data_IF_524697573118
#
_entry.id   IF_524697573118
#
_cell.length_a   1.000
_cell.length_b   1.000
_cell.length_c   1.000
_cell.angle_alpha   90.00
_cell.angle_beta   90.00
_cell.angle_gamma   90.00
#
_symmetry.space_group_name_H-M   'P 1'
#
loop_
_entity.id
_entity.type
_entity.pdbx_description
1 polymer ?
#
# COMPACT_ATOMS: atom_id res chain seq x y z
N UNK A 1 -8.74 -12.18 48.92
CA UNK A 1 -8.82 -11.08 47.90
C UNK A 1 -8.64 -11.68 46.51
N UNK A 2 -9.15 -11.81 45.56
CA UNK A 2 -8.86 -12.04 44.46
C UNK A 2 -8.29 -11.58 43.21
N UNK A 3 -6.96 -11.75 42.76
CA UNK A 3 -6.33 -11.12 42.11
C UNK A 3 -6.87 -11.39 40.76
N UNK A 4 -7.67 -10.06 40.39
CA UNK A 4 -7.92 -10.39 39.01
C UNK A 4 -7.28 -9.65 38.02
N UNK A 5 -5.96 -10.39 37.02
CA UNK A 5 -5.64 -10.21 36.11
C UNK A 5 -6.81 -9.99 35.14
N UNK A 6 -6.75 -8.84 34.79
CA UNK A 6 -7.27 -8.69 33.81
C UNK A 6 -6.61 -8.91 32.18
N UNK A 7 -7.25 -10.35 31.77
CA UNK A 7 -6.77 -10.66 30.42
C UNK A 7 -7.81 -9.65 29.40
N UNK A 8 -7.33 -8.65 29.14
CA UNK A 8 -7.24 -7.93 27.96
C UNK A 8 -7.26 -8.62 26.48
N UNK A 9 -7.96 -9.20 26.37
CA UNK A 9 -8.14 -9.93 25.02
C UNK A 9 -7.94 -8.18 24.02
N UNK A 10 -6.67 -8.37 23.70
CA UNK A 10 -6.03 -7.31 22.81
C UNK A 10 -6.93 -7.66 21.14
N UNK A 11 -7.54 -7.34 21.15
CA UNK A 11 -8.01 -7.24 19.22
C UNK A 11 -6.97 -7.45 18.79
N UNK A 12 -6.70 -8.67 17.71
CA UNK A 12 -5.44 -8.14 16.73
C UNK A 12 -5.71 -6.85 15.64
N UNK A 13 -5.64 -5.68 15.93
CA UNK A 13 -6.19 -4.96 14.76
C UNK A 13 -4.48 -4.54 14.41
N UNK A 14 -4.51 -4.46 13.22
CA UNK A 14 -3.83 -4.00 11.88
C UNK A 14 -3.77 -2.30 12.12
N UNK A 15 -3.09 -2.13 12.34
CA UNK A 15 -2.55 -0.42 11.38
C UNK A 15 -2.58 -0.31 10.22
N UNK A 16 -3.55 0.51 9.16
CA UNK A 16 -3.24 1.03 7.90
C UNK A 16 -3.18 1.82 7.40
N UNK A 17 -1.50 2.19 7.65
CA UNK A 17 -1.12 3.72 7.36
C UNK A 17 -1.91 4.71 5.94
N UNK A 18 -2.78 5.65 5.82
CA UNK A 18 -3.35 5.73 4.75
C UNK A 18 -2.34 6.33 3.72
N UNK A 19 -1.20 6.46 3.88
CA UNK A 19 0.21 7.29 2.99
C UNK A 19 0.39 5.82 1.81
N UNK A 20 0.49 4.41 2.44
CA UNK A 20 0.62 3.75 1.99
C UNK A 20 -0.80 3.63 1.07
N UNK A 21 -1.38 3.35 1.14
CA UNK A 21 -3.18 3.02 0.60
C UNK A 21 -2.91 4.58 -0.51
N UNK A 22 -2.83 5.18 -0.11
CA UNK A 22 -2.68 6.66 -1.56
C UNK A 22 -1.30 6.03 -2.54
N UNK A 23 -0.83 6.02 -1.90
CA UNK A 23 0.74 5.88 -3.07
C UNK A 23 0.03 4.67 -3.91
N UNK A 24 -0.31 2.87 -3.36
CA UNK A 24 -0.82 2.11 -3.60
C UNK A 24 -1.97 2.41 -4.68
N UNK A 25 -2.94 3.12 -4.36
CA UNK A 25 -4.19 3.99 -5.17
C UNK A 25 -3.59 4.59 -6.52
N UNK A 26 -2.90 5.76 -6.13
CA UNK A 26 -2.59 6.13 -7.39
C UNK A 26 -1.40 5.01 -8.19
N UNK A 27 -0.65 4.53 -7.77
CA UNK A 27 -0.29 3.52 -9.12
C UNK A 27 -1.20 2.35 -9.59
N UNK A 28 -2.08 1.76 -8.90
CA UNK A 28 -3.09 1.31 -9.32
C UNK A 28 -3.92 1.82 -10.52
N UNK A 29 -4.38 2.92 -10.19
CA UNK A 29 -5.14 3.87 -11.52
C UNK A 29 -4.49 4.51 -12.43
N UNK A 30 -3.09 4.34 -12.55
CA UNK A 30 -2.55 5.80 -13.42
C UNK A 30 -1.83 4.74 -13.96
N UNK A 31 -1.27 3.32 -13.50
CA UNK A 31 -0.49 2.58 -14.26
C UNK A 31 -0.69 0.92 -14.64
N UNK A 32 -1.35 0.46 -13.73
CA UNK A 32 -2.05 -0.58 -13.93
C UNK A 32 -3.06 -0.82 -14.84
N UNK A 33 -3.25 -1.80 -15.70
CA UNK A 33 -4.41 -1.88 -16.24
C UNK A 33 -5.20 -2.85 -15.83
N UNK A 34 -6.76 -3.32 -15.37
CA UNK A 34 -7.19 -4.50 -15.06
C UNK A 34 -7.12 -5.76 -16.91
N UNK A 35 -6.85 -4.98 -17.85
CA UNK A 35 -7.31 -5.67 -18.92
C UNK A 35 -6.01 -6.63 -19.34
N UNK A 36 -4.56 -6.34 -18.68
CA UNK A 36 -3.32 -7.11 -18.77
C UNK A 36 -3.06 -7.83 -17.59
N UNK A 37 -1.92 -9.01 -18.26
CA UNK A 37 -1.77 -10.11 -17.16
C UNK A 37 -1.02 -9.12 -16.09
N UNK A 38 -1.02 -9.95 -14.89
CA UNK A 38 -0.03 -9.46 -13.51
C UNK A 38 1.25 -9.49 -14.01
N UNK A 39 1.77 -10.76 -14.85
CA UNK A 39 2.89 -10.91 -15.08
C UNK A 39 3.79 -9.91 -16.51
N UNK A 40 2.69 -9.15 -17.07
CA UNK A 40 3.29 -8.45 -18.35
C UNK A 40 3.37 -6.89 -17.65
N UNK A 41 1.89 -6.59 -16.75
CA UNK A 41 2.09 -5.67 -15.98
C UNK A 41 3.49 -5.38 -15.13
N UNK A 42 3.93 -6.11 -14.66
CA UNK A 42 5.40 -6.32 -13.51
C UNK A 42 6.38 -6.32 -14.05
N UNK A 43 6.68 -6.62 -15.33
CA UNK A 43 7.52 -6.42 -16.12
C UNK A 43 7.68 -4.79 -16.70
N UNK A 44 6.28 -4.06 -17.09
CA UNK A 44 6.39 -2.95 -17.46
C UNK A 44 6.86 -1.59 -16.40
N UNK A 45 6.76 -2.61 -15.08
CA UNK A 45 7.28 -1.70 -13.82
C UNK A 45 8.03 -2.18 -13.40
N UNK A 46 9.26 -2.82 -14.11
CA UNK A 46 10.29 -3.16 -13.22
C UNK A 46 10.29 -4.30 -12.19
N UNK A 47 9.23 -4.58 -11.96
CA UNK A 47 9.05 -5.76 -10.44
C UNK A 47 8.60 -6.90 -10.53
N UNK A 48 8.28 -7.80 -9.22
CA UNK A 48 8.21 -8.96 -9.13
C UNK A 48 6.39 -8.88 -9.43
N UNK A 49 5.56 -10.19 -10.04
CA UNK A 49 4.47 -10.19 -9.90
C UNK A 49 3.60 -10.26 -8.65
N UNK A 50 4.89 -11.14 -7.63
CA UNK A 50 4.49 -10.81 -6.33
C UNK A 50 3.94 -9.38 -5.71
N UNK A 51 4.85 -8.26 -5.92
CA UNK A 51 4.93 -7.21 -5.26
C UNK A 51 3.91 -6.20 -5.91
N UNK A 52 3.36 -6.55 -7.33
CA UNK A 52 2.72 -6.05 -8.08
C UNK A 52 1.19 -6.23 -7.39
N UNK A 53 0.92 -7.86 -6.79
CA UNK A 53 -0.18 -8.18 -6.15
C UNK A 53 -0.74 -7.50 -5.10
N UNK A 54 0.63 -7.18 -4.28
CA UNK A 54 0.70 -6.06 -3.19
C UNK A 54 0.09 -4.92 -3.56
N UNK A 55 0.61 -3.99 -4.35
CA UNK A 55 0.21 -2.79 -4.68
C UNK A 55 -1.22 -2.80 -5.53
N UNK A 56 -2.10 -3.79 -6.09
CA UNK A 56 -3.04 -4.08 -6.11
C UNK A 56 -4.19 -3.97 -4.81
N UNK A 57 -3.72 -4.34 -3.28
CA UNK A 57 -4.51 -4.56 -2.38
C UNK A 57 -4.79 -3.20 -2.01
N UNK A 58 -6.65 -3.24 -1.45
CA UNK A 58 -6.92 -1.96 -1.39
C UNK A 58 -6.38 -1.47 -0.09
N UNK A 59 -5.73 -2.03 1.09
CA UNK A 59 -5.21 -2.37 2.46
C UNK A 59 -3.78 -1.50 1.87
N UNK A 60 -3.17 -1.12 0.60
CA UNK A 60 -2.11 -0.74 0.64
C UNK A 60 -0.94 -1.72 1.37
N UNK A 61 0.08 -1.11 0.95
CA UNK A 61 1.64 -2.46 0.44
C UNK A 61 2.37 -1.11 1.22
N UNK A 62 3.12 -1.28 2.35
CA UNK A 62 4.75 -0.06 2.50
C UNK A 62 5.63 -0.57 1.56
N UNK A 63 5.53 -0.13 0.43
CA UNK A 63 6.46 0.05 -1.08
C UNK A 63 7.84 0.53 -0.38
N UNK A 64 8.88 -0.46 -0.34
CA UNK A 64 10.28 0.34 -0.44
C UNK A 64 10.78 0.91 -0.95
N UNK A 65 11.39 1.98 -0.27
CA UNK A 65 11.71 3.49 -1.85
C UNK A 65 12.73 3.18 -2.56
N UNK A 66 13.69 2.23 -2.31
CA UNK A 66 14.11 1.54 -3.42
C UNK A 66 13.05 0.57 -4.92
N UNK A 67 12.15 0.01 -4.13
CA UNK A 67 11.16 -0.46 -5.63
C UNK A 67 10.24 0.56 -5.44
N UNK A 68 9.96 1.79 -5.29
CA UNK A 68 9.14 2.65 -5.52
C UNK A 68 10.30 3.67 -6.73
N UNK A 69 11.40 3.96 -6.25
CA UNK A 69 12.09 4.09 -7.66
C UNK A 69 12.71 3.28 -8.38
N UNK A 70 12.80 2.13 -8.76
CA UNK A 70 12.34 1.37 -9.52
C UNK A 70 11.03 1.36 -10.58
N UNK A 71 10.04 1.35 -9.99
CA UNK A 71 9.02 1.76 -10.50
C UNK A 71 8.91 3.11 -11.47
N UNK A 72 9.20 3.82 -10.96
CA UNK A 72 9.17 5.41 -11.41
C UNK A 72 10.69 5.73 -12.67
N UNK A 73 11.75 4.86 -12.40
CA UNK A 73 12.68 4.87 -13.54
C UNK A 73 11.93 3.55 -14.49
N UNK A 74 11.10 2.91 -14.51
CA UNK A 74 10.46 2.22 -15.77
C UNK A 74 9.53 3.26 -16.36
N UNK A 75 8.59 4.30 -15.80
CA UNK A 75 7.91 5.69 -15.94
C UNK A 75 8.53 6.29 -16.82
N UNK A 76 10.26 6.88 -16.36
CA UNK A 76 10.85 7.55 -17.42
C UNK A 76 10.47 9.13 -16.36
N UNK A 77 9.85 9.26 -15.06
CA UNK A 77 10.13 10.30 -14.07
C UNK A 77 11.12 10.18 -12.73
N UNK A 78 11.47 11.10 -12.72
CA UNK A 78 12.32 11.24 -11.43
C UNK A 78 11.36 10.57 -10.01
N UNK A 79 11.74 10.42 -8.89
CA UNK A 79 10.91 9.86 -7.82
C UNK A 79 10.71 11.30 -6.69
N UNK A 80 11.45 12.57 -7.07
CA UNK A 80 10.78 13.85 -6.94
C UNK A 80 9.51 14.61 -7.40
N UNK A 81 9.49 13.85 -8.41
CA UNK A 81 8.45 14.11 -9.86
C UNK A 81 7.27 13.20 -9.22
N UNK A 82 7.13 11.88 -8.75
CA UNK A 82 6.36 11.46 -8.14
C UNK A 82 5.94 11.58 -7.09
N UNK A 83 6.66 12.41 -6.28
CA UNK A 83 5.63 12.70 -5.27
C UNK A 83 5.21 14.29 -5.14
N UNK A 84 5.71 14.99 -6.04
CA UNK A 84 4.33 15.93 -6.85
C UNK A 84 3.65 15.41 -7.27
N UNK A 85 3.41 14.18 -8.14
CA UNK A 85 1.71 14.12 -8.81
C UNK A 85 0.98 13.47 -7.43
N UNK A 86 1.85 12.67 -6.34
CA UNK A 86 0.68 12.27 -5.22
C UNK A 86 0.38 13.25 -4.13
N UNK A 87 1.07 14.81 -3.88
CA UNK A 87 0.94 15.83 -3.15
C UNK A 87 -0.01 16.29 -4.51
N UNK A 88 -0.26 16.20 -5.32
CA UNK A 88 -1.17 16.88 -6.55
C UNK A 88 -2.29 16.20 -6.51
N UNK A 89 -2.74 15.16 -6.19
CA UNK A 89 -4.01 14.20 -6.08
C UNK A 89 -4.31 14.21 -4.64
N UNK A 90 -3.78 14.15 -3.76
CA UNK A 90 -3.88 13.79 -2.21
C UNK A 90 -4.13 15.06 -1.39
N UNK A 91 -3.33 16.11 -1.62
CA UNK A 91 -2.87 17.29 -0.95
C UNK A 91 -2.28 16.76 0.50
N UNK A 92 -3.09 17.41 1.57
CA UNK A 92 -3.01 17.57 3.08
C UNK A 92 -3.31 16.32 3.82
N UNK A 93 -3.91 15.29 3.00
CA UNK A 93 -4.01 13.97 3.25
C UNK A 93 -2.89 12.92 3.39
N UNK A 94 -1.68 13.21 2.82
CA UNK A 94 -0.33 12.64 2.67
C UNK A 94 0.32 13.52 4.07
N UNK A 95 -0.03 12.13 4.80
CA UNK A 95 0.17 12.42 6.28
C UNK A 95 0.85 11.10 7.07
N UNK A 96 1.28 10.78 8.66
CA UNK A 96 1.25 9.51 9.22
C UNK A 96 -0.33 9.08 9.53
N UNK A 97 -1.48 9.68 8.99
CA UNK A 97 -2.65 8.57 10.13
C UNK A 97 -3.07 7.38 9.10
N UNK A 98 -3.45 6.89 9.91
CA UNK A 98 -3.97 5.40 9.92
C UNK A 98 -5.54 5.28 10.41
N UNK A 99 -5.92 3.85 9.99
CA UNK A 99 -6.83 3.34 10.11
C UNK A 99 -7.01 1.76 11.28
N UNK A 100 -7.78 1.31 11.89
CA UNK A 100 -7.83 0.22 12.41
C UNK A 100 -8.37 -0.53 11.96
N UNK A 101 -7.64 -1.89 11.33
CA UNK A 101 -8.54 -3.04 11.17
C UNK A 101 -8.45 -4.49 11.82
N UNK A 102 -9.50 -4.58 12.01
CA UNK A 102 -9.95 -6.00 12.80
C UNK A 102 -10.27 -7.34 11.76
N UNK A 103 -8.90 -7.87 12.31
CA UNK A 103 -8.81 -9.45 11.75
C UNK A 103 -9.69 -10.00 11.95
N UNK A 104 -10.71 -10.06 11.47
CA UNK A 104 -11.98 -11.38 11.79
C UNK A 104 -10.98 -12.70 11.15
N UNK A 105 -10.81 -13.55 12.10
CA UNK A 105 -10.26 -14.79 11.65
C UNK A 105 -11.99 -15.45 10.77
N UNK A 106 -11.59 -15.47 9.76
CA UNK A 106 -12.83 -16.30 8.97
C UNK A 106 -12.24 -17.74 9.38
N UNK A 107 -12.97 -18.50 10.50
CA UNK A 107 -12.75 -19.56 10.57
C UNK A 107 -13.43 -20.35 9.26
N UNK A 108 -12.31 -21.53 9.59
CA UNK A 108 -12.13 -22.82 8.46
C UNK A 108 -12.96 -22.95 7.99
#
# INVERSE_FOLDING_TARGET
>A
MVNNKSNSNKSNEAKIFLLDRFVCNYIKKEWISDEKSNLSQSQELGIHPHVLTKIKNDDGYRIPLSTLAIICFYKKIELSEFFKLIEKQYGSKINDDFVLKTNTKKDA
#
